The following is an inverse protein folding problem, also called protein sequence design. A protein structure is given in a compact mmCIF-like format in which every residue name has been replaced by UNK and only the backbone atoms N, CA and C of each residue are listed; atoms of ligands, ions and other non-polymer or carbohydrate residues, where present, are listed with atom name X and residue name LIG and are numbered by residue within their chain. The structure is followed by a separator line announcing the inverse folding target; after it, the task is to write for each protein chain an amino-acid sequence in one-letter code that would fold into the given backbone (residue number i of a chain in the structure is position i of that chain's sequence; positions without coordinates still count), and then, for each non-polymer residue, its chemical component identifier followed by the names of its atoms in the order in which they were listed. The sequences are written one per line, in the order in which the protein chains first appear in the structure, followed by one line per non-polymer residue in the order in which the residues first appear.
data_IF_680422992103
#
_entry.id   IF_680422992103
#
_cell.length_a   1.000
_cell.length_b   1.000
_cell.length_c   1.000
_cell.angle_alpha   90.00
_cell.angle_beta   90.00
_cell.angle_gamma   90.00
#
_symmetry.space_group_name_H-M   'P 1'
#
loop_
_entity.id
_entity.type
_entity.pdbx_description
1 polymer ?
#
# COMPACT_ATOMS: atom_id res chain seq x y z
N UNK A 1 -17.31 -15.15 3.86
CA UNK A 1 -17.09 -13.67 4.54
C UNK A 1 -15.44 -14.31 4.32
N UNK A 2 -14.89 -13.29 3.67
CA UNK A 2 -13.24 -12.88 3.52
C UNK A 2 -12.67 -12.21 4.46
N UNK A 3 -11.85 -12.32 4.80
CA UNK A 3 -11.11 -11.56 6.14
C UNK A 3 -10.59 -11.11 4.97
N UNK A 4 -10.12 -9.56 4.94
CA UNK A 4 -8.79 -8.74 4.78
C UNK A 4 -7.72 -8.85 5.27
N UNK A 5 -7.70 -9.34 6.21
CA UNK A 5 -6.62 -9.84 7.54
C UNK A 5 -5.56 -10.85 7.77
N UNK A 6 -4.63 -10.70 7.48
CA UNK A 6 -3.82 -11.93 7.87
C UNK A 6 -3.05 -11.97 9.20
N UNK A 7 -3.46 -12.71 10.13
CA UNK A 7 -2.61 -13.14 11.23
C UNK A 7 -1.86 -14.08 11.98
N UNK A 8 -0.80 -13.70 12.50
CA UNK A 8 -0.14 -15.32 12.68
C UNK A 8 0.13 -15.41 13.82
N UNK A 9 1.32 -15.91 14.37
CA UNK A 9 1.20 -16.30 15.49
C UNK A 9 2.57 -15.46 16.46
N UNK A 10 2.92 -14.63 15.70
CA UNK A 10 3.89 -13.29 16.09
C UNK A 10 2.79 -11.99 16.33
N UNK A 11 1.70 -12.38 15.93
CA UNK A 11 0.79 -11.35 16.15
C UNK A 11 0.90 -9.95 14.98
N UNK A 12 1.42 -10.35 14.05
CA UNK A 12 1.36 -9.72 13.26
C UNK A 12 0.08 -9.57 12.06
N UNK A 13 -0.12 -8.49 11.43
CA UNK A 13 -1.18 -8.28 10.58
C UNK A 13 -0.98 -7.74 9.47
N UNK A 14 -1.71 -8.14 8.75
CA UNK A 14 -0.86 -7.62 6.97
C UNK A 14 -2.35 -7.34 6.33
N UNK A 15 -3.17 -6.29 5.18
CA UNK A 15 -3.77 -5.71 4.75
C UNK A 15 -3.67 -6.34 3.25
N UNK A 16 -4.75 -7.15 3.18
CA UNK A 16 -4.73 -8.07 1.62
C UNK A 16 -5.47 -6.97 0.64
N UNK A 17 -4.91 -6.74 -0.63
CA UNK A 17 -5.68 -5.54 -1.59
C UNK A 17 -6.81 -6.52 -2.54
N UNK A 18 -7.10 -7.77 -2.37
CA UNK A 18 -8.06 -8.66 -3.02
C UNK A 18 -9.42 -8.75 -2.06
N UNK A 19 -10.38 -8.38 -2.93
CA UNK A 19 -11.73 -8.38 -2.50
C UNK A 19 -12.44 -8.76 -3.37
N UNK A 20 -13.21 -9.70 -2.69
CA UNK A 20 -14.81 -10.66 -3.67
C UNK A 20 -15.69 -9.94 -3.36
N UNK A 21 -16.22 -9.73 -4.59
CA UNK A 21 -17.53 -8.44 -4.77
C UNK A 21 -18.66 -9.40 -4.95
N UNK A 22 -19.72 -9.63 -4.94
CA UNK A 22 -20.99 -9.93 -4.82
C UNK A 22 -20.79 -10.47 -5.77
N UNK A 23 -20.69 -9.95 -7.63
CA UNK A 23 -21.27 -10.83 -8.62
C UNK A 23 -20.06 -11.77 -8.64
N UNK A 24 -18.82 -12.10 -7.50
CA UNK A 24 -17.84 -12.87 -7.87
C UNK A 24 -16.80 -12.44 -8.40
N UNK A 25 -16.55 -11.21 -8.73
CA UNK A 25 -15.59 -10.87 -9.20
C UNK A 25 -14.45 -9.65 -8.67
N UNK A 26 -12.98 -10.32 -9.09
CA UNK A 26 -12.22 -9.74 -7.80
C UNK A 26 -11.59 -8.64 -8.44
N UNK A 27 -11.82 -7.68 -7.03
CA UNK A 27 -10.99 -5.96 -6.72
C UNK A 27 -9.93 -6.34 -6.00
N UNK A 28 -9.00 -5.00 -6.31
CA UNK A 28 -8.00 -4.74 -5.61
C UNK A 28 -7.78 -3.52 -5.15
N UNK A 29 -7.61 -3.04 -3.65
CA UNK A 29 -7.51 -2.36 -2.82
C UNK A 29 -5.56 -1.47 -3.60
N UNK A 30 -5.51 -0.65 -4.63
CA UNK A 30 -4.36 0.40 -4.83
C UNK A 30 -3.38 0.63 -3.45
N UNK A 31 -2.29 0.22 -3.44
CA UNK A 31 -1.39 -0.16 -2.18
C UNK A 31 -0.17 0.38 -2.23
N UNK A 32 0.44 1.45 -1.54
CA UNK A 32 2.24 1.40 -1.92
C UNK A 32 2.94 1.07 -0.40
N UNK A 33 4.36 0.89 -0.68
CA UNK A 33 5.24 0.42 0.54
C UNK A 33 6.35 1.26 0.46
N UNK A 34 6.49 2.57 0.69
CA UNK A 34 7.51 3.49 0.57
C UNK A 34 8.59 3.20 1.51
N UNK A 35 9.96 3.58 0.93
CA UNK A 35 11.07 3.72 1.86
C UNK A 35 12.08 4.72 1.72
N UNK A 36 11.71 5.33 2.33
CA UNK A 36 12.17 6.66 2.68
C UNK A 36 11.96 7.08 4.17
N UNK A 37 12.72 7.53 5.01
CA UNK A 37 12.24 7.88 6.29
C UNK A 37 11.60 9.00 6.86
N UNK A 38 11.02 8.70 8.17
CA UNK A 38 9.39 9.59 8.06
C UNK A 38 10.55 11.31 8.42
N UNK A 39 9.61 12.41 7.55
CA UNK A 39 10.16 13.40 7.63
C UNK A 39 9.28 14.16 7.25
N UNK A 40 8.78 15.67 7.22
CA UNK A 40 7.90 16.84 6.57
C UNK A 40 8.49 16.56 4.97
N UNK A 41 9.57 16.52 4.72
CA UNK A 41 10.14 16.68 3.36
C UNK A 41 9.43 15.47 3.05
N UNK A 42 9.65 14.48 3.05
CA UNK A 42 9.64 12.90 2.82
C UNK A 42 8.10 13.07 2.64
N UNK A 43 7.40 13.04 3.35
CA UNK A 43 5.87 13.09 3.47
C UNK A 43 5.16 14.13 2.20
N UNK A 44 6.12 15.22 1.80
CA UNK A 44 6.10 16.16 0.68
C UNK A 44 6.39 14.95 -0.75
N UNK A 45 7.06 14.64 -0.16
CA UNK A 45 7.48 13.40 -1.51
C UNK A 45 6.64 12.09 -1.85
N UNK A 46 5.98 11.58 -1.02
CA UNK A 46 4.94 10.43 -1.29
C UNK A 46 3.86 11.34 -1.51
N UNK A 47 3.11 12.42 -1.31
CA UNK A 47 2.45 12.91 -1.85
C UNK A 47 2.41 13.00 -3.28
N UNK A 48 3.35 13.85 -3.55
CA UNK A 48 3.74 13.94 -5.14
C UNK A 48 3.86 12.61 -5.90
N UNK A 49 4.49 11.24 -5.45
CA UNK A 49 4.43 10.31 -5.96
C UNK A 49 2.97 9.79 -6.09
N UNK A 50 2.08 9.48 -5.18
CA UNK A 50 1.40 9.26 -5.32
C UNK A 50 0.20 10.02 -6.23
N UNK A 51 0.06 11.17 -6.88
CA UNK A 51 0.13 12.17 -7.34
C UNK A 51 0.17 11.68 -9.11
N UNK A 52 1.83 11.59 -8.97
CA UNK A 52 2.08 11.17 -10.31
C UNK A 52 1.44 9.63 -10.60
N UNK A 53 1.06 9.04 -9.90
CA UNK A 53 0.86 7.61 -10.06
C UNK A 53 -0.65 7.82 -10.33
N UNK A 54 -1.56 8.89 -10.39
CA UNK A 54 -2.87 8.96 -10.72
C UNK A 54 -3.20 8.63 -9.09
N UNK A 55 -2.86 8.28 -8.04
CA UNK A 55 -3.80 7.60 -6.50
C UNK A 55 -4.64 9.05 -6.45
N UNK A 56 -6.11 8.99 -6.40
CA UNK A 56 -6.36 10.25 -6.18
C UNK A 56 -6.99 10.40 -5.12
N UNK A 57 -7.18 9.38 -4.42
CA UNK A 57 -8.18 9.12 -2.83
C UNK A 57 -7.49 7.99 -2.32
N UNK A 58 -7.46 8.53 -0.84
CA UNK A 58 -6.37 7.33 0.38
C UNK A 58 -6.13 7.67 1.51
N UNK A 59 -5.21 7.06 2.00
CA UNK A 59 -4.53 7.11 3.27
C UNK A 59 -3.25 6.63 3.19
N UNK A 60 -2.30 8.05 3.92
CA UNK A 60 -0.90 8.14 4.05
C UNK A 60 -0.63 7.56 5.43
N UNK A 61 -0.20 6.30 5.57
CA UNK A 61 -0.16 5.77 7.17
C UNK A 61 1.58 5.96 7.54
N UNK A 62 2.07 6.05 8.39
CA UNK A 62 3.12 5.97 9.28
C UNK A 62 3.68 4.38 9.84
N UNK A 63 4.18 4.08 8.77
CA UNK A 63 4.37 2.34 9.35
C UNK A 63 5.77 2.49 10.40
N UNK A 64 6.10 3.26 11.16
CA UNK A 64 7.22 3.35 12.13
C UNK A 64 8.62 3.62 11.70
N UNK A 65 8.77 3.52 10.76
CA UNK A 65 10.07 3.37 9.54
C UNK A 65 10.20 4.62 8.49
N UNK A 66 8.68 4.51 7.66
CA UNK A 66 8.64 4.82 6.26
C UNK A 66 7.17 5.03 6.58
N UNK A 67 6.47 5.23 5.01
CA UNK A 67 4.91 5.24 4.52
C UNK A 67 4.84 4.10 4.24
N UNK A 68 3.21 3.83 4.37
CA UNK A 68 2.31 3.39 3.21
C UNK A 68 0.97 3.74 2.64
N UNK A 69 1.21 3.34 1.65
CA UNK A 69 -0.28 4.31 0.91
C UNK A 69 -1.15 3.39 1.23
N UNK A 70 -2.44 3.11 0.87
CA UNK A 70 -3.58 2.40 1.28
C UNK A 70 -4.77 3.23 0.09
N UNK A 71 -5.24 3.10 -0.99
CA UNK A 71 -6.30 3.63 -1.26
C UNK A 71 -7.59 3.52 -0.64
N UNK A 72 -8.32 4.13 -1.00
CA UNK A 72 -10.17 4.79 -0.38
C UNK A 72 -11.22 3.65 -1.79
N UNK A 73 -10.61 3.18 -2.44
CA UNK A 73 -11.13 2.85 -3.73
C UNK A 73 -10.71 1.22 -4.65
N UNK A 74 -11.47 0.43 -5.20
CA UNK A 74 -11.03 -0.61 -5.59
C UNK A 74 -10.81 -0.16 -7.24
N UNK A 75 -9.92 -1.07 -7.97
CA UNK A 75 -9.82 -1.18 -9.22
C UNK A 75 -9.59 -2.46 -9.90
N UNK A 76 -9.07 -3.01 -10.84
CA UNK A 76 -8.73 -4.20 -11.26
C UNK A 76 -7.66 -4.07 -11.01
N UNK A 77 -7.24 -5.49 -11.13
CA UNK A 77 -5.68 -5.97 -11.52
C UNK A 77 -4.79 -5.40 -11.95
N UNK A 78 -5.33 -5.38 -13.55
CA UNK A 78 -4.56 -5.03 -14.97
C UNK A 78 -4.38 -3.75 -14.65
N UNK A 79 -5.48 -3.07 -13.90
CA UNK A 79 -5.00 -1.40 -13.34
C UNK A 79 -4.09 -1.23 -12.46
N UNK A 80 -4.04 -2.53 -11.25
CA UNK A 80 -3.28 -2.51 -10.03
C UNK A 80 -2.07 -2.84 -11.19
N UNK A 81 -1.56 -3.80 -11.91
CA UNK A 81 -0.44 -3.54 -11.92
C UNK A 81 -0.34 -2.91 -13.19
N UNK A 82 -0.27 -1.92 -13.87
CA UNK A 82 0.03 -0.69 -14.56
C UNK A 82 0.71 0.18 -13.22
N UNK A 83 0.26 0.56 -12.69
CA UNK A 83 0.19 1.17 -11.82
C UNK A 83 1.63 0.87 -10.50
N UNK A 84 1.78 -0.34 -10.35
CA UNK A 84 2.83 -1.06 -9.93
C UNK A 84 4.15 -0.73 -10.76
N UNK A 85 3.92 -1.19 -11.86
CA UNK A 85 4.81 -0.93 -12.93
C UNK A 85 5.37 0.28 -13.33
N UNK A 86 4.84 1.36 -13.14
CA UNK A 86 4.76 2.11 -13.30
C UNK A 86 5.83 3.12 -11.92
N UNK A 87 5.10 2.46 -10.54
CA UNK A 87 5.71 2.78 -9.46
C UNK A 87 7.44 2.25 -9.37
N UNK A 88 7.83 1.49 -10.20
CA UNK A 88 8.94 1.08 -10.36
C UNK A 88 10.38 2.48 -10.82
N UNK A 89 9.23 3.35 -11.54
CA UNK A 89 9.96 4.08 -12.00
C UNK A 89 10.57 5.35 -10.76
N UNK A 90 10.03 4.96 -9.91
CA UNK A 90 10.29 5.66 -8.32
C UNK A 90 11.30 5.00 -7.24
N UNK A 91 11.29 3.93 -7.23
CA UNK A 91 12.19 3.48 -6.64
C UNK A 91 13.92 4.31 -6.85
N UNK A 92 14.29 4.24 -5.57
CA UNK A 92 14.04 4.08 -4.38
C UNK A 92 13.13 4.13 -3.09
N UNK A 93 12.31 5.47 -3.94
CA UNK A 93 11.82 6.23 -2.89
C UNK A 93 10.27 4.74 -2.93
N UNK A 94 10.15 4.70 -3.09
CA UNK A 94 9.40 3.03 -3.40
C UNK A 94 10.06 1.74 -3.52
N UNK A 95 9.73 0.98 -2.54
CA UNK A 95 10.58 -0.07 -1.94
C UNK A 95 10.20 -1.30 -3.36
N UNK A 96 11.33 -1.70 -3.80
CA UNK A 96 11.44 -2.12 -4.86
C UNK A 96 11.21 -3.82 -4.92
N UNK A 97 11.87 -3.92 -3.88
CA UNK A 97 11.64 -5.62 -3.59
C UNK A 97 10.07 -5.77 -3.15
N UNK A 98 9.59 -4.62 -2.52
CA UNK A 98 8.12 -5.79 -1.98
C UNK A 98 7.09 -5.26 -3.48
N UNK A 99 7.34 -4.16 -4.67
CA UNK A 99 6.79 -4.04 -5.71
C UNK A 99 6.73 -5.72 -6.57
N UNK A 100 8.21 -5.96 -6.74
CA UNK A 100 8.72 -7.23 -6.81
C UNK A 100 7.77 -8.16 -6.75
N UNK A 101 7.21 -8.24 -5.43
CA UNK A 101 6.90 -9.43 -4.57
C UNK A 101 5.44 -9.41 -5.09
N UNK A 102 4.71 -8.10 -4.94
CA UNK A 102 3.22 -7.96 -5.52
C UNK A 102 3.09 -8.27 -7.04
N UNK A 103 3.95 -7.98 -7.44
CA UNK A 103 3.59 -8.69 -8.95
C UNK A 103 3.54 -9.81 -9.11
N UNK A 104 4.45 -10.62 -8.57
CA UNK A 104 4.76 -12.41 -8.51
C UNK A 104 2.82 -12.68 -7.92
N UNK A 105 2.68 -12.08 -7.11
CA UNK A 105 2.01 -12.58 -6.30
C UNK A 105 0.18 -12.29 -6.70
N UNK A 106 0.20 -11.21 -7.49
CA UNK A 106 -0.56 -11.00 -8.61
C UNK A 106 -2.10 -10.23 -7.61
N UNK A 107 -0.88 -9.65 -6.37
CA UNK A 107 -2.36 -9.22 -5.44
C UNK A 107 -1.28 -8.24 -4.36
N UNK A 108 -1.83 -7.59 -3.53
CA UNK A 108 -1.05 -6.75 -2.72
C UNK A 108 -1.00 -6.93 -1.36
N UNK A 109 -0.15 -6.44 -0.59
CA UNK A 109 -0.38 -6.58 1.01
C UNK A 109 0.65 -5.89 1.85
N UNK A 110 0.49 -5.30 2.96
CA UNK A 110 1.15 -4.50 3.78
C UNK A 110 1.13 -4.52 5.35
N UNK A 111 1.79 -4.41 6.16
CA UNK A 111 2.05 -4.88 7.35
C UNK A 111 1.31 -4.09 8.06
N UNK A 112 0.42 -4.14 8.59
CA UNK A 112 0.24 -3.14 9.76
C UNK A 112 0.09 -3.38 11.10
N UNK A 113 1.03 -3.95 11.44
CA UNK A 113 1.28 -4.63 12.57
C UNK A 113 2.33 -3.73 13.80
N UNK A 114 2.50 -3.69 15.06
CA UNK A 114 3.62 -2.78 15.53
C UNK A 114 5.10 -3.12 15.29
N UNK A 115 5.83 -2.60 14.56
CA UNK A 115 6.97 -2.85 14.12
C UNK A 115 7.81 -1.91 15.06
N UNK A 116 9.03 -2.47 15.54
CA UNK A 116 9.93 -1.53 16.87
C UNK A 116 8.92 -0.65 18.06
N UNK A 117 7.65 -1.27 18.22
CA UNK A 117 7.30 -0.82 18.66
C UNK A 117 6.52 0.40 18.78
N UNK A 118 6.55 0.48 17.36
CA UNK A 118 5.65 1.67 16.87
C UNK A 118 4.39 1.16 15.73
N UNK A 119 3.03 1.78 16.52
CA UNK A 119 1.86 1.20 15.45
C UNK A 119 1.64 2.10 14.86
N UNK A 120 1.49 1.64 13.45
CA UNK A 120 1.02 1.93 12.07
C UNK A 120 -0.47 3.32 12.31
N UNK A 121 -0.44 4.37 11.77
CA UNK A 121 -1.34 5.17 12.33
C UNK A 121 -1.78 5.89 10.76
N UNK A 122 -2.90 6.59 10.95
CA UNK A 122 -3.35 7.43 9.43
C UNK A 122 -2.38 8.99 9.72
N UNK A 123 -1.59 9.45 8.76
CA UNK A 123 -1.53 10.93 9.10
C UNK A 123 -1.96 11.62 8.29
N UNK A 124 -2.28 11.68 6.87
CA UNK A 124 -3.51 12.10 5.88
C UNK A 124 -4.12 11.68 5.29
N UNK A 125 -5.41 12.04 4.91
CA UNK A 125 -6.14 11.55 3.92
C UNK A 125 -6.02 12.31 2.34
N UNK A 126 -6.00 11.70 0.98
CA UNK A 126 -6.05 11.80 0.11
C UNK A 126 -7.16 12.50 -0.11
N UNK A 127 -7.10 13.38 -0.81
CA UNK A 127 -8.89 13.07 -1.46
C UNK A 127 -8.41 13.53 -3.40
#
# INVERSE_FOLDING_TARGET
QQNRFSYNNDKRMAVCSSLIMKDGSIRHIPMLDFHIPISDNNFHVVKEVCTMLNLHSGFILNSGESYHFIASYTTTWDNLYTMLSQALLFCPILDRAWISHQLQEKSCSLRIDKKNGIETFVIKILK
#
